data_IF_721562379685
#
_entry.id   IF_721562379685
#
_cell.length_a   1.000
_cell.length_b   1.000
_cell.length_c   1.000
_cell.angle_alpha   90.00
_cell.angle_beta   90.00
_cell.angle_gamma   90.00
#
_symmetry.space_group_name_H-M   'P 1'
#
loop_
_entity.id
_entity.type
_entity.pdbx_description
1 polymer ?
#
# COMPACT_ATOMS: atom_id res chain seq x y z
N UNK A 1 4.15 13.70 1.23
CA UNK A 1 4.20 13.00 0.06
C UNK A 1 5.27 12.88 -0.95
N UNK A 2 5.29 11.31 -1.58
CA UNK A 2 5.93 11.36 -2.66
C UNK A 2 7.70 10.78 -1.97
N UNK A 3 8.44 11.80 -2.11
CA UNK A 3 9.38 11.37 -1.10
C UNK A 3 10.88 10.88 -1.96
N UNK A 4 10.79 10.83 -3.60
CA UNK A 4 11.34 10.20 -4.12
C UNK A 4 12.63 11.07 -4.24
N UNK A 5 13.43 12.05 -3.91
CA UNK A 5 14.55 12.67 -3.89
C UNK A 5 15.18 12.41 -2.54
N UNK A 6 14.73 12.15 -1.53
CA UNK A 6 15.19 12.35 0.08
C UNK A 6 16.28 11.30 0.32
N UNK A 7 17.26 11.63 0.65
CA UNK A 7 18.41 11.02 0.83
C UNK A 7 18.34 10.02 1.96
N UNK A 8 19.48 9.61 2.52
CA UNK A 8 19.64 8.28 4.13
C UNK A 8 19.13 9.57 4.94
N UNK A 9 20.00 10.56 4.90
CA UNK A 9 20.38 11.63 6.60
C UNK A 9 18.79 11.93 6.55
N UNK A 10 17.73 12.42 5.57
CA UNK A 10 16.66 13.29 5.26
C UNK A 10 15.76 11.91 5.84
N UNK A 11 15.17 10.36 5.18
CA UNK A 11 15.13 9.54 6.28
C UNK A 11 15.19 9.82 7.54
N UNK A 12 16.01 9.66 7.86
CA UNK A 12 16.11 9.07 9.50
C UNK A 12 15.89 10.61 10.10
N UNK A 13 15.89 11.83 9.57
CA UNK A 13 15.39 12.94 10.50
C UNK A 13 13.61 12.92 10.41
N UNK A 14 13.09 12.03 9.31
CA UNK A 14 11.60 11.81 9.14
C UNK A 14 11.34 11.01 9.71
N UNK A 15 12.04 9.30 9.97
CA UNK A 15 11.65 8.41 11.28
C UNK A 15 11.76 9.26 12.63
N UNK A 16 12.72 9.87 12.71
CA UNK A 16 13.26 10.13 14.21
C UNK A 16 11.75 11.36 14.23
N UNK A 17 10.94 12.21 13.67
CA UNK A 17 10.39 12.98 14.10
C UNK A 17 9.28 12.26 13.86
N UNK A 18 8.74 11.22 13.72
CA UNK A 18 7.33 10.30 13.63
C UNK A 18 6.89 10.66 11.97
N UNK A 19 7.21 11.30 11.00
CA UNK A 19 6.54 11.84 10.02
C UNK A 19 5.99 10.70 9.27
N UNK A 20 4.74 10.67 8.91
CA UNK A 20 4.16 9.99 7.52
C UNK A 20 4.46 9.99 6.47
N UNK A 21 4.72 9.34 5.73
CA UNK A 21 5.50 9.74 4.00
C UNK A 21 3.83 8.69 3.67
N UNK A 22 3.31 9.55 2.26
CA UNK A 22 2.63 9.52 1.89
C UNK A 22 3.51 8.94 0.35
N UNK A 23 3.41 7.34 0.18
CA UNK A 23 4.00 7.16 -1.22
C UNK A 23 2.78 6.84 -2.20
N UNK A 24 3.19 8.00 -3.59
CA UNK A 24 1.66 7.97 -4.39
C UNK A 24 2.56 7.14 -5.61
N UNK A 25 2.58 6.12 -5.94
CA UNK A 25 3.17 5.14 -7.31
C UNK A 25 2.68 5.11 -8.55
N UNK A 26 1.06 5.57 -8.54
CA UNK A 26 0.88 5.53 -9.86
C UNK A 26 1.73 6.74 -10.30
N UNK A 27 1.09 7.81 -9.20
CA UNK A 27 1.35 9.20 -9.66
C UNK A 27 2.79 9.80 -10.19
N UNK A 28 3.83 8.80 -9.36
CA UNK A 28 5.23 9.28 -9.82
C UNK A 28 5.56 8.69 -10.96
N UNK A 29 4.95 7.34 -11.50
CA UNK A 29 5.41 6.57 -12.56
C UNK A 29 4.64 7.94 -13.86
N UNK A 30 3.36 8.31 -13.75
CA UNK A 30 2.85 8.85 -14.60
C UNK A 30 3.33 9.86 -15.18
N UNK A 31 4.10 10.74 -13.93
CA UNK A 31 4.37 12.35 -14.17
C UNK A 31 6.22 11.96 -14.38
N UNK A 32 6.67 10.54 -14.51
CA UNK A 32 7.90 10.53 -14.58
C UNK A 32 9.09 11.12 -13.16
N UNK A 33 7.89 11.67 -11.64
CA UNK A 33 8.82 12.42 -10.46
C UNK A 33 9.78 11.20 -10.04
N UNK A 34 10.58 10.43 -10.39
CA UNK A 34 11.54 9.32 -9.90
C UNK A 34 10.60 8.52 -9.14
N UNK A 35 11.85 7.42 -8.86
CA UNK A 35 11.58 6.07 -7.92
C UNK A 35 12.14 6.44 -6.67
N UNK A 36 10.73 5.73 -6.08
CA UNK A 36 10.76 5.94 -4.71
C UNK A 36 11.70 5.17 -3.86
N UNK A 37 12.40 5.53 -2.88
CA UNK A 37 13.80 4.85 -2.91
C UNK A 37 13.34 3.94 -1.30
N UNK A 38 12.68 2.64 -2.10
CA UNK A 38 12.49 1.79 -1.13
C UNK A 38 13.32 0.79 0.66
N UNK A 39 14.19 0.76 -0.36
CA UNK A 39 15.36 0.45 1.03
C UNK A 39 15.93 1.05 1.99
N UNK A 40 15.58 2.20 1.15
CA UNK A 40 15.86 3.41 2.60
C UNK A 40 15.22 3.84 3.39
N UNK A 41 13.84 4.27 3.15
CA UNK A 41 12.69 4.10 3.14
C UNK A 41 11.91 3.47 4.36
N UNK A 42 12.39 2.28 4.44
CA UNK A 42 12.11 0.80 5.04
C UNK A 42 12.60 0.66 6.11
N UNK A 43 14.11 0.93 5.87
CA UNK A 43 15.38 0.79 6.72
C UNK A 43 14.94 1.74 7.58
N UNK A 44 14.94 2.85 7.52
CA UNK A 44 15.12 4.16 8.03
C UNK A 44 13.62 3.90 9.55
N UNK A 45 12.96 2.72 8.95
CA UNK A 45 11.70 2.84 9.98
C UNK A 45 10.68 4.24 10.02
N UNK A 46 10.97 4.52 9.29
CA UNK A 46 10.02 5.99 9.00
C UNK A 46 8.38 5.43 8.28
N UNK A 47 7.03 5.94 9.11
CA UNK A 47 5.67 5.59 8.90
C UNK A 47 5.34 5.61 7.50
N UNK A 48 5.45 4.75 6.50
CA UNK A 48 4.99 4.78 5.23
C UNK A 48 3.54 4.44 4.75
N UNK A 49 2.62 5.31 4.24
CA UNK A 49 1.28 5.20 3.76
C UNK A 49 1.05 5.34 2.51
N UNK A 50 -0.50 4.70 1.83
CA UNK A 50 -0.09 5.00 -0.02
C UNK A 50 -1.31 5.86 -0.13
N UNK A 51 -1.36 6.77 -1.41
CA UNK A 51 -2.22 7.69 -1.52
C UNK A 51 -1.87 8.18 -3.18
N UNK A 52 -3.19 7.83 -3.60
CA UNK A 52 -3.56 8.09 -4.82
C UNK A 52 -3.13 9.45 -5.75
N UNK A 53 -2.72 10.30 -5.24
CA UNK A 53 -2.35 11.48 -5.19
C UNK A 53 -4.32 12.30 -6.08
N UNK A 54 -3.75 13.53 -6.76
CA UNK A 54 -5.02 13.73 -7.67
C UNK A 54 -5.69 12.77 -8.98
N UNK A 55 -6.57 13.56 -9.23
CA UNK A 55 -7.29 12.97 -10.79
C UNK A 55 -5.99 13.27 -11.77
N UNK A 56 -5.57 14.30 -11.77
CA UNK A 56 -4.71 14.83 -12.66
C UNK A 56 -3.61 14.19 -13.20
N UNK A 57 -2.75 13.98 -11.99
CA UNK A 57 -1.46 13.36 -11.30
C UNK A 57 -1.84 11.30 -11.84
N UNK A 58 -3.09 11.23 -11.35
CA UNK A 58 -3.10 9.23 -11.31
C UNK A 58 -3.87 9.27 -12.13
N UNK A 59 -5.11 9.74 -12.39
CA UNK A 59 -6.46 9.04 -13.29
C UNK A 59 -7.60 8.58 -12.73
N UNK A 60 -6.73 7.53 -11.92
CA UNK A 60 -7.58 6.25 -11.36
C UNK A 60 -7.19 6.74 -9.89
N UNK A 61 -8.19 6.56 -8.86
CA UNK A 61 -7.96 6.77 -7.54
C UNK A 61 -8.43 5.37 -6.80
N UNK A 62 -7.90 4.36 -7.57
CA UNK A 62 -7.97 3.19 -7.01
C UNK A 62 -6.99 2.95 -6.16
N UNK A 63 -7.07 2.47 -4.79
CA UNK A 63 -6.04 2.36 -3.85
C UNK A 63 -5.60 0.40 -3.62
N UNK A 64 -6.29 -0.29 -4.68
CA UNK A 64 -5.92 -1.30 -4.78
C UNK A 64 -4.19 -1.78 -6.48
N UNK A 65 -4.98 -0.15 -7.07
CA UNK A 65 -3.96 -0.66 -8.04
C UNK A 65 -2.20 0.11 -7.43
N UNK A 66 -2.65 1.53 -6.23
CA UNK A 66 -1.32 1.54 -5.77
C UNK A 66 -0.55 0.55 -4.95
N UNK A 67 -1.86 -0.23 -4.20
CA UNK A 67 -0.90 -1.56 -3.10
C UNK A 67 -0.05 -1.97 -4.36
N UNK A 68 -0.95 -2.57 -5.73
CA UNK A 68 -0.25 -3.55 -6.62
C UNK A 68 1.66 -3.01 -7.43
N UNK A 69 1.13 -1.74 -7.55
CA UNK A 69 2.76 -0.81 -7.92
C UNK A 69 3.37 -0.61 -7.05
N UNK A 70 3.35 -0.31 -5.96
CA UNK A 70 4.21 0.03 -4.86
C UNK A 70 5.11 -1.36 -4.61
N UNK A 71 4.22 -2.74 -4.43
CA UNK A 71 4.34 -3.93 -3.92
C UNK A 71 5.68 -4.65 -5.15
N UNK A 72 4.95 -3.89 -6.42
CA UNK A 72 5.80 -4.56 -8.04
C UNK A 72 7.02 -3.72 -8.26
N UNK A 73 6.95 -2.36 -7.81
CA UNK A 73 7.92 -1.46 -8.29
C UNK A 73 9.13 -1.55 -7.39
N UNK A 74 8.68 -2.32 -5.66
CA UNK A 74 9.67 -2.31 -4.47
C UNK A 74 10.78 -3.53 -5.10
N UNK A 75 10.33 -4.93 -5.89
CA UNK A 75 10.90 -6.04 -6.30
C UNK A 75 11.37 -5.54 -7.69
N UNK A 76 11.14 -4.90 -8.74
CA UNK A 76 11.95 -4.49 -9.72
C UNK A 76 12.78 -3.52 -9.98
N UNK A 77 12.96 -2.89 -9.01
CA UNK A 77 14.06 -1.73 -8.51
C UNK A 77 15.14 -2.11 -7.16
N UNK A 78 14.75 -3.29 -6.81
CA UNK A 78 16.01 -3.78 -5.53
C UNK A 78 17.17 -4.29 -6.53
N UNK A 79 18.14 -3.41 -6.13
CA UNK A 79 19.51 -3.63 -6.95
C UNK A 79 20.20 -4.47 -6.77
N UNK A 80 19.57 -5.47 -6.23
CA UNK A 80 19.61 -7.10 -6.10
C UNK A 80 20.21 -7.75 -7.37
N UNK A 81 21.60 -7.85 -7.70
CA UNK A 81 22.02 -9.11 -8.71
C UNK A 81 21.87 -10.66 -8.07
N UNK A 82 21.62 -10.99 -6.82
CA UNK A 82 21.49 -12.19 -6.71
C UNK A 82 20.19 -12.94 -6.24
N UNK A 83 19.31 -13.31 -7.01
CA UNK A 83 17.95 -14.04 -7.17
C UNK A 83 17.74 -14.97 -6.14
N UNK A 84 18.57 -14.96 -4.84
CA UNK A 84 18.23 -16.32 -4.28
C UNK A 84 18.15 -15.58 -2.67
N UNK A 85 17.91 -14.56 -2.88
CA UNK A 85 17.59 -13.37 -1.60
C UNK A 85 16.14 -13.21 -1.61
N UNK A 86 15.17 -13.36 -2.69
CA UNK A 86 14.29 -12.92 -3.30
C UNK A 86 13.11 -13.80 -2.00
N UNK A 87 13.91 -15.14 -1.71
CA UNK A 87 12.77 -15.96 -1.25
C UNK A 87 13.13 -15.42 0.42
N UNK A 88 13.84 -15.12 1.11
CA UNK A 88 14.37 -14.96 2.58
C UNK A 88 13.54 -14.09 3.15
N UNK A 89 12.25 -13.55 2.87
CA UNK A 89 11.41 -12.25 3.94
C UNK A 89 12.14 -11.13 3.96
N UNK A 90 13.10 -10.72 2.90
CA UNK A 90 13.78 -9.32 2.99
C UNK A 90 12.56 -8.46 3.02
N UNK A 91 12.21 -7.56 4.05
CA UNK A 91 11.00 -6.42 4.23
C UNK A 91 11.32 -5.48 3.02
N UNK A 92 12.39 -4.70 2.39
CA UNK A 92 12.84 -4.30 1.09
C UNK A 92 12.01 -4.59 -0.40
N UNK A 93 11.64 -5.91 0.00
CA UNK A 93 10.34 -6.30 -1.59
C UNK A 93 9.23 -6.20 -1.00
N UNK A 94 8.83 -5.40 -0.38
CA UNK A 94 7.25 -5.11 0.01
C UNK A 94 6.02 -6.02 0.11
N UNK A 95 6.29 -7.41 0.75
CA UNK A 95 4.82 -7.97 0.48
C UNK A 95 3.57 -7.41 0.50
N UNK A 96 3.23 -8.20 0.17
CA UNK A 96 1.25 -7.64 -0.13
C UNK A 96 0.44 -7.80 1.38
N UNK A 97 1.38 -8.38 2.46
CA UNK A 97 1.07 -7.86 3.86
C UNK A 97 1.46 -6.38 4.18
N UNK A 98 2.40 -6.07 3.78
CA UNK A 98 3.08 -4.85 4.26
C UNK A 98 2.05 -3.77 3.40
N UNK A 99 1.83 -4.04 2.23
CA UNK A 99 1.74 -2.92 1.39
C UNK A 99 0.04 -2.55 1.71
N UNK A 100 -0.53 -3.81 2.14
CA UNK A 100 -2.14 -3.23 2.84
C UNK A 100 -1.80 -2.76 4.37
N UNK A 101 -1.09 -3.11 4.99
CA UNK A 101 -0.87 -2.17 6.36
C UNK A 101 -0.65 -0.96 5.47
N UNK A 102 0.27 -0.18 4.82
CA UNK A 102 0.80 0.81 4.03
C UNK A 102 -0.65 1.81 3.99
N UNK A 103 -1.89 0.79 3.01
CA UNK A 103 -3.12 1.59 2.79
C UNK A 103 -3.99 1.29 3.85
N UNK A 104 -3.95 0.77 5.05
CA UNK A 104 -4.88 0.49 5.70
C UNK A 104 -4.28 1.28 7.49
N UNK A 105 -3.82 0.42 8.56
CA UNK A 105 -3.32 0.99 9.39
C UNK A 105 -2.35 1.95 9.57
N UNK A 106 -1.81 2.00 8.27
CA UNK A 106 -0.52 3.06 8.65
C UNK A 106 -1.37 4.38 8.55
N UNK A 107 -2.26 4.40 7.01
CA UNK A 107 -2.93 5.64 6.67
C UNK A 107 -3.55 6.05 8.17
N UNK A 108 -4.29 5.11 8.88
CA UNK A 108 -5.38 5.48 10.00
C UNK A 108 -4.68 6.41 10.81
N UNK A 109 -3.33 5.61 11.33
CA UNK A 109 -2.60 6.48 12.15
C UNK A 109 -1.62 7.59 11.77
N UNK A 110 -1.79 7.71 10.04
CA UNK A 110 -1.51 9.13 10.04
C UNK A 110 -2.22 9.96 10.58
N UNK A 111 -3.62 9.69 10.13
CA UNK A 111 -4.37 11.30 10.70
C UNK A 111 -4.84 10.88 12.12
N UNK A 112 -3.99 9.84 13.00
CA UNK A 112 -4.81 9.37 14.26
C UNK A 112 -6.35 9.13 14.84
N UNK A 113 -6.72 8.62 13.50
CA UNK A 113 -8.19 7.54 13.36
C UNK A 113 -7.72 6.31 14.33
N UNK A 114 -8.50 5.99 15.03
CA UNK A 114 -8.58 4.32 15.05
C UNK A 114 -9.33 3.53 14.56
N UNK A 115 -8.99 3.42 13.45
CA UNK A 115 -9.42 2.19 12.37
C UNK A 115 -8.09 1.94 11.63
N UNK A 116 -8.52 1.14 10.45
CA UNK A 116 -7.63 0.29 9.90
C UNK A 116 -7.16 -0.91 10.02
N UNK A 117 -7.91 -1.58 10.88
CA UNK A 117 -7.55 -2.77 11.35
C UNK A 117 -9.07 -3.49 12.06
N UNK A 118 -9.46 -4.68 11.76
CA UNK A 118 -10.60 -5.09 12.30
C UNK A 118 -9.93 -5.53 13.81
N UNK A 119 -10.75 -4.94 14.40
CA UNK A 119 -10.52 -5.34 15.82
C UNK A 119 -11.57 -5.06 17.00
N UNK A 120 -11.54 -4.98 18.17
CA UNK A 120 -12.78 -4.57 19.47
C UNK A 120 -12.02 -3.12 19.56
N UNK A 121 -13.07 -2.24 19.98
CA UNK A 121 -13.12 -0.89 19.66
C UNK A 121 -12.60 0.44 18.52
N UNK A 122 -12.26 -0.50 17.53
CA UNK A 122 -11.87 0.64 16.50
C UNK A 122 -13.10 0.81 15.40
N UNK A 123 -12.90 1.73 14.90
CA UNK A 123 -14.04 2.21 13.93
C UNK A 123 -14.48 0.84 12.91
N UNK A 124 -16.04 0.71 12.35
CA UNK A 124 -16.31 -0.06 11.37
C UNK A 124 -16.27 0.47 10.06
N UNK A 125 -14.98 0.07 9.56
CA UNK A 125 -14.38 0.63 8.40
C UNK A 125 -13.98 -0.49 7.58
N UNK A 126 -14.60 -1.28 6.75
CA UNK A 126 -14.40 -2.18 5.90
C UNK A 126 -15.27 -2.78 4.78
N UNK A 127 -14.39 -3.29 4.12
CA UNK A 127 -14.70 -3.61 2.73
C UNK A 127 -15.73 -5.27 2.65
N UNK A 128 -16.53 -5.70 2.04
CA UNK A 128 -16.64 -7.41 1.81
C UNK A 128 -16.14 -7.26 -0.04
N UNK A 129 -15.12 -8.64 0.24
CA UNK A 129 -14.12 -9.04 -0.80
C UNK A 129 -15.12 -10.78 -1.52
N UNK A 130 -15.06 -10.50 -2.34
CA UNK A 130 -15.92 -11.66 -2.84
C UNK A 130 -14.49 -12.80 -3.69
N UNK A 131 -14.32 -13.47 -3.04
CA UNK A 131 -12.87 -14.67 -3.45
C UNK A 131 -13.07 -15.89 -4.48
N UNK A 132 -14.10 -15.69 -4.44
CA UNK A 132 -14.92 -16.85 -5.61
C UNK A 132 -14.79 -16.15 -7.21
N UNK A 133 -14.58 -15.16 -7.34
CA UNK A 133 -14.34 -14.91 -8.74
C UNK A 133 -13.17 -15.33 -9.91
N UNK A 134 -13.55 -15.74 -10.59
CA UNK A 134 -12.17 -16.49 -11.45
C UNK A 134 -10.87 -15.56 -11.73
N UNK A 135 -10.72 -14.12 -11.31
CA UNK A 135 -9.73 -13.60 -11.40
C UNK A 135 -9.01 -13.77 -9.75
N UNK A 136 -9.81 -14.52 -9.08
CA UNK A 136 -9.85 -14.48 -7.50
C UNK A 136 -9.58 -15.83 -7.21
N UNK A 137 -9.40 -17.09 -8.68
CA UNK A 137 -9.23 -18.38 -8.12
C UNK A 137 -7.59 -18.90 -9.32
N UNK A 138 -6.99 -19.57 -8.69
CA UNK A 138 -6.82 -20.05 -7.00
C UNK A 138 -6.89 -19.17 -6.28
N UNK A 139 -7.18 -19.31 -5.14
CA UNK A 139 -6.90 -18.73 -3.78
C UNK A 139 -6.23 -19.05 -2.91
N UNK A 140 -4.84 -19.08 -2.76
CA UNK A 140 -3.77 -19.77 -2.16
C UNK A 140 -3.41 -18.93 -0.54
N UNK A 141 -3.12 -17.25 -1.17
CA UNK A 141 -2.93 -16.12 0.18
C UNK A 141 -4.37 -15.63 -0.40
N UNK A 142 -5.15 -14.72 0.61
CA UNK A 142 -5.99 -14.15 0.06
C UNK A 142 -5.65 -12.61 -0.09
N UNK A 143 -4.93 -12.19 0.72
CA UNK A 143 -3.92 -11.07 0.68
C UNK A 143 -3.46 -10.76 -0.64
N UNK A 144 -2.56 -12.24 -0.97
CA UNK A 144 -1.64 -11.53 -2.29
C UNK A 144 -2.38 -11.41 -3.55
N UNK A 145 -3.61 -12.69 -3.45
CA UNK A 145 -4.61 -12.45 -4.26
C UNK A 145 -5.49 -10.71 -4.86
N UNK A 146 -6.00 -10.39 -3.58
CA UNK A 146 -6.50 -8.68 -3.52
C UNK A 146 -5.26 -8.06 -3.93
N UNK A 147 -3.89 -8.21 -3.36
CA UNK A 147 -3.09 -6.87 -3.94
C UNK A 147 -2.93 -7.13 -5.59
N UNK A 148 -3.04 -8.29 -5.87
CA UNK A 148 -2.63 -8.49 -7.33
C UNK A 148 -3.16 -9.10 -8.16
N UNK A 149 -4.39 -9.53 -8.37
CA UNK A 149 -5.32 -10.11 -9.04
C UNK A 149 -6.69 -9.48 -9.10
N UNK A 150 -6.87 -9.14 -8.16
CA UNK A 150 -8.60 -8.32 -7.81
C UNK A 150 -8.97 -7.00 -8.25
N UNK A 151 -10.14 -6.56 -8.96
CA UNK A 151 -10.65 -5.80 -9.71
C UNK A 151 -11.52 -5.33 -8.36
N UNK A 152 -12.44 -3.78 -9.03
CA UNK A 152 -13.46 -2.84 -8.04
C UNK A 152 -14.64 -4.27 -8.16
N UNK A 153 -14.62 -4.89 -9.42
CA UNK A 153 -15.95 -5.94 -9.02
C UNK A 153 -15.64 -7.29 -8.42
N UNK A 154 -15.04 -7.01 -7.52
CA UNK A 154 -14.65 -8.09 -6.05
C UNK A 154 -14.94 -7.60 -5.41
N UNK A 155 -15.34 -6.33 -4.97
CA UNK A 155 -15.84 -5.23 -3.74
C UNK A 155 -17.43 -5.66 -3.93
N UNK A 156 -17.81 -6.23 -2.79
CA UNK A 156 -19.60 -6.40 -2.93
C UNK A 156 -20.29 -6.05 -1.85
N UNK A 157 -19.15 -4.97 -0.56
CA UNK A 157 -19.85 -4.16 -0.10
C UNK A 157 -18.83 -3.11 0.13
N UNK A 158 -19.30 -1.88 1.02
CA UNK A 158 -18.68 -0.72 1.51
C UNK A 158 -19.55 -0.50 3.02
N UNK A 159 -18.77 -0.38 4.13
CA UNK A 159 -18.85 -0.32 5.47
C UNK A 159 -18.15 0.88 5.89
N UNK A 160 -18.88 2.11 6.30
CA UNK A 160 -18.08 3.58 6.41
C UNK A 160 -19.11 3.04 8.53
N UNK A 161 -18.41 3.57 9.39
CA UNK A 161 -18.40 3.55 10.41
C UNK A 161 -19.86 2.70 11.15
N UNK A 162 -19.81 1.52 10.47
CA UNK A 162 -20.81 0.10 10.65
C UNK A 162 -22.44 0.44 9.97
N UNK A 163 -22.04 1.52 8.55
CA UNK A 163 -23.29 1.78 7.93
C UNK A 163 -22.65 1.09 6.69
N UNK A 164 -23.37 -0.10 5.97
CA UNK A 164 -23.55 -0.02 4.36
C UNK A 164 -23.82 1.05 3.90
N UNK A 165 -22.51 1.56 2.83
CA UNK A 165 -22.67 2.65 2.05
C UNK A 165 -22.55 2.75 0.64
N UNK A 166 -22.37 1.50 0.37
CA UNK A 166 -22.50 0.67 -1.00
C UNK A 166 -22.89 -1.01 -0.98
N UNK A 167 -23.50 -1.30 -2.11
CA UNK A 167 -23.54 -2.97 -1.95
C UNK A 167 -24.20 -3.15 -3.37
N UNK A 168 -23.67 -4.14 -3.97
CA UNK A 168 -23.97 -5.04 -4.92
C UNK A 168 -24.37 -6.32 -4.63
#
# INVERSE_FOLDING_TARGET
AHCVHVDEEEWDILAARGVTVSHCPCSNMKLGSGRFPYELAIRSGARITLGTDGASSNNSLDMREEMKFASLLAKCVSSRDDMTLVNQGDPALLPASDVLRWATANGAQAFGIDAGEIAEGKVADCILVDLKTERMTPCHNPVSNWVYSSTSDNVRAVICDGKIIWKI
#
